data_IF_870350492911
#
_entry.id   IF_870350492911
#
_cell.length_a   1.000
_cell.length_b   1.000
_cell.length_c   1.000
_cell.angle_alpha   90.00
_cell.angle_beta   90.00
_cell.angle_gamma   90.00
#
_symmetry.space_group_name_H-M   'P 1'
#
loop_
_entity.id
_entity.type
_entity.pdbx_description
1 polymer ?
#
# COMPACT_ATOMS: atom_id res chain seq x y z
N UNK A 1 -9.21 23.90 18.74
CA UNK A 1 -8.55 23.90 17.28
C UNK A 1 -10.13 23.36 16.68
N UNK A 2 -9.76 23.41 14.93
CA UNK A 2 -11.09 22.27 14.25
C UNK A 2 -9.60 21.76 13.16
N UNK A 3 -10.53 20.53 13.12
CA UNK A 3 -9.57 19.66 11.95
C UNK A 3 -10.56 19.07 10.98
N UNK A 4 -10.23 19.04 9.68
CA UNK A 4 -10.61 18.66 8.51
C UNK A 4 -9.72 17.07 8.70
N UNK A 5 -10.02 15.76 8.14
CA UNK A 5 -9.41 14.58 8.24
C UNK A 5 -9.24 14.38 7.03
N UNK A 6 -8.25 14.14 5.84
CA UNK A 6 -8.70 14.23 4.47
C UNK A 6 -8.54 12.64 4.40
N UNK A 7 -8.28 11.79 5.35
CA UNK A 7 -8.14 10.06 5.04
C UNK A 7 -8.41 9.21 6.16
N UNK A 8 -10.14 9.32 6.26
CA UNK A 8 -10.25 8.04 6.99
C UNK A 8 -11.33 7.20 6.46
N UNK A 9 -11.13 5.99 6.21
CA UNK A 9 -11.15 4.37 5.97
C UNK A 9 -12.81 4.12 6.86
N UNK A 10 -14.23 5.18 7.02
CA UNK A 10 -14.84 4.94 8.07
C UNK A 10 -16.02 3.72 7.44
N UNK A 11 -15.55 3.38 5.97
CA UNK A 11 -16.45 2.14 5.46
C UNK A 11 -15.66 0.75 5.93
N UNK A 12 -14.36 0.40 6.78
CA UNK A 12 -14.03 -0.47 7.21
C UNK A 12 -14.92 -1.37 8.12
N UNK A 13 -14.96 -3.01 7.73
CA UNK A 13 -15.75 -3.27 8.81
C UNK A 13 -15.77 -2.98 10.40
N UNK A 14 -14.26 -2.73 10.66
CA UNK A 14 -13.99 -2.46 12.23
C UNK A 14 -14.77 -1.69 12.89
N UNK A 15 -15.13 -0.88 11.99
CA UNK A 15 -16.51 0.30 12.87
C UNK A 15 -17.36 -0.01 12.98
N UNK A 16 -18.13 -0.93 12.19
CA UNK A 16 -19.07 -2.31 12.28
C UNK A 16 -19.42 -3.00 13.37
N UNK A 17 -17.92 -3.22 13.99
CA UNK A 17 -17.80 -4.34 15.47
C UNK A 17 -17.58 -5.85 14.39
N UNK A 18 -16.94 -5.73 13.27
CA UNK A 18 -16.30 -6.63 12.26
C UNK A 18 -14.62 -7.09 12.44
N UNK A 19 -14.21 -8.19 12.47
CA UNK A 19 -12.72 -7.90 12.34
C UNK A 19 -12.06 -9.29 11.91
N UNK A 20 -11.66 -9.44 10.88
CA UNK A 20 -11.58 -10.87 10.01
C UNK A 20 -12.76 -11.78 10.03
N UNK A 21 -13.68 -10.75 9.17
CA UNK A 21 -15.14 -11.25 8.94
C UNK A 21 -15.78 -12.01 10.24
N UNK A 22 -15.85 -11.97 11.75
CA UNK A 22 -16.26 -12.18 12.93
C UNK A 22 -16.59 -10.71 13.59
N UNK A 23 -17.99 -10.47 14.13
CA UNK A 23 -18.61 -9.94 14.70
C UNK A 23 -17.87 -9.88 16.26
N UNK A 24 -17.27 -9.04 16.50
CA UNK A 24 -16.47 -9.44 18.00
C UNK A 24 -17.35 -8.07 18.91
N UNK A 25 -17.88 -6.89 18.40
CA UNK A 25 -19.13 -6.13 19.42
C UNK A 25 -19.96 -5.79 18.67
N UNK A 26 -20.65 -4.48 19.41
CA UNK A 26 -22.11 -4.20 18.22
C UNK A 26 -21.39 -3.23 17.67
N UNK A 27 -22.61 -2.74 16.63
CA UNK A 27 -21.65 -1.42 15.70
C UNK A 27 -21.84 -0.03 16.89
N UNK A 28 -20.66 0.52 16.71
CA UNK A 28 -20.42 1.85 17.00
C UNK A 28 -19.92 2.79 16.25
N UNK A 29 -20.33 2.77 15.30
CA UNK A 29 -19.76 3.99 14.02
C UNK A 29 -20.42 5.18 14.38
N UNK A 30 -21.64 5.24 15.08
CA UNK A 30 -22.04 6.97 15.41
C UNK A 30 -21.13 7.27 16.39
N UNK A 31 -20.76 6.62 17.29
CA UNK A 31 -20.07 6.94 18.49
C UNK A 31 -18.28 7.53 18.57
N UNK A 32 -17.91 6.71 17.17
CA UNK A 32 -16.41 7.59 16.57
C UNK A 32 -16.61 8.43 16.34
N UNK A 33 -18.13 8.92 15.25
CA UNK A 33 -17.68 10.51 14.84
C UNK A 33 -18.62 11.09 15.78
N UNK A 34 -19.14 10.71 17.48
CA UNK A 34 -19.49 11.60 18.15
C UNK A 34 -18.15 12.23 19.23
N UNK A 35 -17.10 11.11 18.73
CA UNK A 35 -15.72 11.32 19.44
C UNK A 35 -14.83 12.26 18.60
N UNK A 36 -15.10 12.10 17.08
CA UNK A 36 -14.39 12.84 15.98
C UNK A 36 -14.99 14.54 16.57
N UNK A 37 -16.31 14.50 16.35
CA UNK A 37 -16.67 15.54 16.59
C UNK A 37 -16.57 16.45 18.06
N UNK A 38 -16.39 15.67 18.86
CA UNK A 38 -15.71 16.74 20.12
C UNK A 38 -14.55 16.81 20.36
N UNK A 39 -13.71 15.64 19.25
CA UNK A 39 -12.13 16.18 19.35
C UNK A 39 -11.76 17.79 18.36
N UNK A 40 -13.02 18.27 17.53
CA UNK A 40 -12.78 19.36 17.24
C UNK A 40 -12.91 18.68 15.45
N UNK A 41 -12.81 17.78 14.89
CA UNK A 41 -13.07 17.29 13.85
C UNK A 41 -14.20 17.59 13.40
N UNK A 42 -13.96 18.93 11.88
CA UNK A 42 -15.73 19.44 11.68
C UNK A 42 -16.04 18.83 10.42
N UNK A 43 -15.00 18.14 9.52
CA UNK A 43 -15.26 17.25 8.40
C UNK A 43 -14.05 16.38 8.18
N UNK A 44 -14.84 15.02 7.40
CA UNK A 44 -14.11 14.30 7.01
C UNK A 44 -14.13 13.69 5.84
N UNK A 45 -12.95 13.10 5.17
CA UNK A 45 -13.19 12.47 3.81
C UNK A 45 -12.72 11.37 4.20
N UNK A 46 -14.32 10.16 3.16
CA UNK A 46 -14.11 8.58 3.35
C UNK A 46 -13.24 8.47 2.15
N UNK A 47 -12.34 7.65 2.26
CA UNK A 47 -11.56 7.27 1.22
C UNK A 47 -11.98 6.17 -0.08
N UNK A 48 -12.37 6.37 -0.64
CA UNK A 48 -13.40 5.44 -1.93
C UNK A 48 -11.80 4.74 -2.82
N UNK A 49 -11.86 2.99 -2.17
CA UNK A 49 -10.46 2.60 -2.82
C UNK A 49 -10.78 1.70 -4.27
N UNK A 50 -12.46 1.60 -4.42
CA UNK A 50 -12.58 1.15 -5.81
C UNK A 50 -14.03 1.44 -6.14
N UNK A 51 -14.66 1.27 -7.40
CA UNK A 51 -15.56 1.69 -7.79
C UNK A 51 -16.96 1.27 -6.25
N UNK A 52 -16.73 0.32 -6.00
CA UNK A 52 -17.43 -0.75 -5.02
C UNK A 52 -17.67 0.18 -3.71
N UNK A 53 -15.97 0.47 -3.06
CA UNK A 53 -16.26 0.97 -1.92
C UNK A 53 -16.19 2.77 -2.08
N UNK A 54 -16.39 3.06 -3.41
CA UNK A 54 -16.50 4.64 -3.45
C UNK A 54 -18.16 4.19 -3.62
N UNK A 55 -19.04 3.75 -3.83
CA UNK A 55 -20.04 3.59 -3.63
C UNK A 55 -20.79 3.20 -2.20
N UNK A 56 -20.33 2.62 -1.34
CA UNK A 56 -20.87 2.39 -0.42
C UNK A 56 -20.46 3.66 0.82
N UNK A 57 -19.23 4.22 0.23
CA UNK A 57 -19.00 5.82 1.33
C UNK A 57 -20.16 6.58 0.66
N UNK A 58 -20.70 7.10 -0.60
CA UNK A 58 -21.52 7.98 -1.32
C UNK A 58 -22.62 7.38 -0.52
N UNK A 59 -23.08 5.62 -0.11
CA UNK A 59 -24.57 5.43 0.27
C UNK A 59 -24.38 6.25 2.03
N UNK A 60 -23.49 5.38 2.31
CA UNK A 60 -23.12 5.63 4.09
C UNK A 60 -23.07 7.38 4.17
N UNK A 61 -22.60 8.31 3.71
CA UNK A 61 -22.79 9.84 3.67
C UNK A 61 -24.30 10.13 3.74
N UNK A 62 -24.85 9.65 2.47
CA UNK A 62 -26.19 9.92 1.96
C UNK A 62 -27.19 9.50 3.73
N UNK A 63 -26.84 8.22 3.95
CA UNK A 63 -27.71 8.39 5.24
C UNK A 63 -27.25 9.16 6.52
N UNK A 64 -26.29 9.79 6.39
CA UNK A 64 -25.19 9.70 8.05
C UNK A 64 -25.40 11.35 7.83
N UNK A 65 -25.08 12.08 6.95
CA UNK A 65 -24.50 12.98 6.68
C UNK A 65 -25.20 14.81 6.71
N UNK A 66 -26.35 14.46 8.39
CA UNK A 66 -26.78 15.77 8.51
C UNK A 66 -26.11 16.94 9.22
N UNK A 67 -24.99 16.82 9.16
CA UNK A 67 -24.44 17.88 9.72
C UNK A 67 -22.90 18.44 8.78
N UNK A 68 -23.63 17.90 7.41
CA UNK A 68 -22.31 18.19 6.49
C UNK A 68 -20.68 17.83 6.50
N UNK A 69 -20.44 17.06 7.88
CA UNK A 69 -19.52 16.51 8.29
C UNK A 69 -18.75 15.49 6.76
N UNK A 70 -19.71 14.76 6.28
CA UNK A 70 -18.47 13.83 5.65
C UNK A 70 -18.28 13.83 4.16
N UNK A 71 -17.60 13.61 3.79
CA UNK A 71 -17.22 13.48 2.29
C UNK A 71 -16.49 12.47 1.58
N UNK A 72 -16.45 12.16 0.03
CA UNK A 72 -15.77 11.08 -0.57
C UNK A 72 -14.93 11.61 -1.24
N UNK A 73 -14.16 10.30 -1.37
CA UNK A 73 -13.52 10.80 -2.72
C UNK A 73 -13.90 9.43 -3.73
N UNK A 74 -13.85 9.38 -5.00
CA UNK A 74 -13.77 8.39 -6.33
C UNK A 74 -12.66 8.08 -7.30
N UNK A 75 -12.44 6.64 -6.49
CA UNK A 75 -11.00 6.34 -7.64
C UNK A 75 -10.74 4.72 -7.55
N UNK A 76 -9.65 4.37 -8.05
CA UNK A 76 -9.07 3.27 -7.96
C UNK A 76 -7.66 2.87 -7.86
N UNK A 77 -7.57 2.33 -6.27
CA UNK A 77 -6.05 2.30 -5.84
C UNK A 77 -5.19 1.18 -6.59
N UNK A 78 -4.23 1.31 -6.71
CA UNK A 78 -2.97 0.78 -6.71
C UNK A 78 -2.92 -0.49 -7.09
N UNK A 79 -3.37 -1.00 -5.91
CA UNK A 79 -3.62 -3.10 -5.48
C UNK A 79 -5.20 -3.10 -6.24
N UNK A 80 -5.63 -2.40 -6.80
CA UNK A 80 -7.48 -2.88 -7.12
C UNK A 80 -7.73 -2.64 -8.75
N UNK A 81 -6.33 -2.38 -9.22
CA UNK A 81 -6.57 -1.77 -10.50
C UNK A 81 -6.47 -2.78 -11.49
N UNK A 82 -6.50 -3.95 -11.46
CA UNK A 82 -7.14 -5.28 -12.20
C UNK A 82 -8.51 -5.36 -12.72
N UNK A 83 -9.04 -4.53 -11.74
CA UNK A 83 -10.73 -4.10 -11.51
C UNK A 83 -10.80 -3.59 -12.73
N UNK A 84 -10.09 -2.73 -13.55
CA UNK A 84 -10.40 -1.99 -14.63
C UNK A 84 -10.46 -2.98 -15.94
N UNK A 85 -9.53 -4.06 -16.15
CA UNK A 85 -9.42 -5.29 -16.85
C UNK A 85 -10.10 -6.54 -16.92
N UNK A 86 -11.69 -6.35 -15.11
CA UNK A 86 -12.20 -7.35 -15.25
C UNK A 86 -13.72 -7.28 -15.35
N UNK A 87 -14.00 -5.90 -15.57
CA UNK A 87 -15.04 -5.24 -15.89
C UNK A 87 -15.58 -5.51 -17.36
N UNK A 88 -17.01 -6.28 -16.94
CA UNK A 88 -17.50 -6.97 -18.38
C UNK A 88 -17.66 -6.03 -19.75
N UNK A 89 -17.35 -4.78 -19.62
CA UNK A 89 -17.34 -3.78 -20.87
C UNK A 89 -15.90 -2.93 -20.72
N UNK A 90 -15.03 -3.40 -19.89
CA UNK A 90 -13.74 -3.24 -20.03
C UNK A 90 -13.26 -1.74 -19.36
N UNK A 91 -11.66 -1.74 -19.67
CA UNK A 91 -11.39 -0.76 -18.77
C UNK A 91 -11.81 0.60 -19.36
N UNK A 92 -12.55 1.19 -20.15
CA UNK A 92 -13.11 2.40 -20.68
C UNK A 92 -14.47 2.25 -19.71
N UNK A 93 -15.27 1.35 -19.90
CA UNK A 93 -16.74 1.18 -18.85
C UNK A 93 -16.34 1.46 -17.49
N UNK A 94 -15.09 0.96 -16.76
CA UNK A 94 -14.72 1.05 -15.27
C UNK A 94 -14.65 2.51 -15.06
N UNK A 95 -13.95 3.31 -16.20
CA UNK A 95 -13.46 4.86 -16.33
C UNK A 95 -14.49 5.52 -15.93
N UNK A 96 -15.41 5.52 -17.39
CA UNK A 96 -16.86 6.16 -17.31
C UNK A 96 -17.69 5.85 -15.94
N UNK A 97 -17.46 4.37 -15.23
CA UNK A 97 -18.52 4.73 -14.44
C UNK A 97 -17.92 5.50 -13.04
N UNK A 98 -16.99 5.43 -12.82
CA UNK A 98 -16.09 6.43 -12.16
C UNK A 98 -16.32 7.75 -11.81
N UNK A 99 -16.51 8.26 -13.26
CA UNK A 99 -17.24 9.91 -13.98
C UNK A 99 -17.99 10.05 -13.81
N UNK A 100 -19.45 9.05 -14.18
CA UNK A 100 -20.41 9.12 -13.54
C UNK A 100 -20.80 9.31 -11.87
N UNK A 101 -20.23 8.64 -11.17
CA UNK A 101 -20.27 8.19 -9.79
C UNK A 101 -20.17 9.57 -9.25
N UNK A 102 -18.77 10.23 -9.62
CA UNK A 102 -18.03 11.38 -8.98
C UNK A 102 -19.10 12.75 -9.82
N UNK A 103 -19.60 12.68 -10.69
CA UNK A 103 -20.36 13.68 -11.58
C UNK A 103 -22.06 13.93 -10.61
N UNK A 104 -22.30 12.60 -10.83
CA UNK A 104 -24.05 12.11 -10.16
C UNK A 104 -24.31 13.13 -8.40
N UNK A 105 -22.74 12.81 -7.71
CA UNK A 105 -22.90 12.93 -6.51
C UNK A 105 -21.73 14.15 -6.15
N UNK A 106 -21.78 15.76 -6.32
CA UNK A 106 -20.76 16.62 -6.64
C UNK A 106 -20.77 17.45 -5.33
N UNK A 107 -22.48 17.11 -4.16
CA UNK A 107 -22.16 17.58 -3.13
C UNK A 107 -21.26 17.22 -1.85
N UNK A 108 -20.82 15.44 -2.63
CA UNK A 108 -20.10 14.57 -1.90
C UNK A 108 -18.81 14.78 -1.64
N UNK A 109 -18.96 13.84 -3.32
CA UNK A 109 -17.32 13.23 -3.98
C UNK A 109 -16.56 14.74 -4.18
N UNK A 110 -15.45 14.82 -3.30
CA UNK A 110 -14.73 15.97 -2.95
C UNK A 110 -13.03 15.93 -4.00
N UNK A 111 -12.44 14.63 -4.15
CA UNK A 111 -11.80 14.36 -4.81
C UNK A 111 -11.91 13.20 -5.36
N UNK A 112 -10.47 13.30 -6.76
CA UNK A 112 -9.88 12.06 -7.42
C UNK A 112 -9.43 11.26 -7.00
N UNK A 113 -9.60 10.21 -6.24
CA UNK A 113 -8.84 9.33 -5.39
C UNK A 113 -9.70 8.45 -5.23
N UNK A 114 -8.52 7.22 -4.24
CA UNK A 114 -7.55 6.82 -3.83
C UNK A 114 -6.93 6.57 -5.26
N UNK A 115 -5.70 6.78 -5.87
CA UNK A 115 -5.39 6.44 -6.92
C UNK A 115 -3.27 6.84 -7.19
N UNK A 116 -2.61 5.72 -7.73
CA UNK A 116 -1.64 6.28 -7.61
C UNK A 116 -0.80 5.11 -7.70
N UNK A 117 0.60 4.97 -6.99
CA UNK A 117 1.33 3.40 -6.85
C UNK A 117 2.16 2.82 -5.73
N UNK A 118 1.22 1.31 -5.64
CA UNK A 118 2.51 1.01 -4.77
C UNK A 118 3.10 -0.42 -4.87
N UNK A 119 4.38 -0.27 -4.93
CA UNK A 119 5.29 -1.30 -5.29
C UNK A 119 5.64 -1.83 -3.99
N UNK A 120 4.91 -2.11 -2.58
CA UNK A 120 5.25 -2.90 -1.94
C UNK A 120 3.77 -3.63 -1.79
N UNK A 121 3.11 -3.50 -2.89
CA UNK A 121 2.04 -4.45 -2.94
C UNK A 121 1.70 -5.09 -4.01
N UNK A 122 2.73 -5.33 -5.13
CA UNK A 122 2.40 -5.99 -6.36
C UNK A 122 1.98 -7.70 -6.34
N UNK A 123 2.22 -7.93 -5.35
CA UNK A 123 1.16 -9.28 -5.47
C UNK A 123 -0.49 -9.07 -5.46
N UNK A 124 -0.92 -7.89 -5.09
CA UNK A 124 -2.49 -7.67 -5.34
C UNK A 124 -2.82 -6.98 -7.44
N UNK A 125 -1.64 -6.45 -7.65
CA UNK A 125 -1.80 -5.84 -8.68
C UNK A 125 -0.28 -5.34 -9.44
N UNK A 126 -0.01 -5.44 -10.62
CA UNK A 126 0.89 -6.02 -11.00
C UNK A 126 1.32 -3.99 -11.37
N UNK A 127 3.14 -3.89 -11.82
CA UNK A 127 3.57 -2.50 -11.47
C UNK A 127 2.92 -2.07 -12.83
N UNK A 128 2.93 -3.09 -14.16
CA UNK A 128 2.29 -2.34 -15.24
C UNK A 128 0.85 -1.91 -15.24
N UNK A 129 -0.10 -2.59 -14.87
CA UNK A 129 -1.26 -2.56 -14.61
C UNK A 129 -1.64 -1.27 -13.48
N UNK A 130 -0.95 -1.29 -12.70
CA UNK A 130 -0.30 0.08 -11.70
C UNK A 130 -0.26 1.46 -12.69
N UNK A 131 0.28 1.63 -13.52
CA UNK A 131 1.09 2.48 -13.77
C UNK A 131 0.07 2.80 -15.42
N UNK A 132 -0.09 1.83 -15.84
CA UNK A 132 -1.42 2.30 -16.70
C UNK A 132 -2.78 2.88 -16.25
N UNK A 133 -3.17 2.41 -15.05
CA UNK A 133 -4.65 2.83 -14.61
C UNK A 133 -4.55 3.76 -14.03
N UNK A 134 -3.22 4.10 -13.26
CA UNK A 134 -2.88 5.29 -12.78
C UNK A 134 -3.39 6.56 -14.12
N UNK A 135 -2.30 6.27 -14.88
CA UNK A 135 -2.68 7.17 -15.83
C UNK A 135 -3.66 7.82 -16.42
N UNK A 136 -4.56 6.35 -16.85
CA UNK A 136 -5.81 6.72 -17.02
C UNK A 136 -6.52 7.35 -16.23
N UNK A 137 -6.37 7.49 -14.73
CA UNK A 137 -7.16 8.41 -13.61
C UNK A 137 -6.97 9.80 -14.08
N UNK A 138 -5.90 10.43 -14.27
CA UNK A 138 -5.62 11.84 -14.14
C UNK A 138 -6.92 12.14 -15.52
N UNK A 139 -7.66 11.67 -16.39
CA UNK A 139 -9.09 12.02 -17.36
C UNK A 139 -9.95 12.30 -16.20
N UNK A 140 -10.00 11.61 -15.13
CA UNK A 140 -11.23 11.91 -14.27
C UNK A 140 -11.11 13.55 -13.58
N UNK A 141 -9.68 13.43 -12.94
CA UNK A 141 -9.34 14.78 -12.82
C UNK A 141 -10.02 16.11 -13.22
N UNK A 142 -9.30 15.49 -14.63
CA UNK A 142 -9.44 16.83 -16.02
C UNK A 142 -10.95 16.91 -16.28
N UNK A 143 -11.77 15.39 -16.61
CA UNK A 143 -13.32 16.17 -16.43
C UNK A 143 -13.95 16.58 -15.24
N UNK A 144 -13.89 16.44 -14.42
CA UNK A 144 -14.43 16.94 -13.41
C UNK A 144 -13.94 17.98 -12.41
N UNK A 145 -12.71 18.28 -12.72
CA UNK A 145 -11.87 19.21 -12.03
C UNK A 145 -11.80 19.63 -10.94
N UNK A 146 -12.03 17.79 -10.12
CA UNK A 146 -11.63 18.36 -8.71
C UNK A 146 -10.36 17.68 -8.33
N UNK A 147 -9.60 17.91 -7.14
CA UNK A 147 -8.93 17.86 -6.71
C UNK A 147 -7.83 16.41 -6.47
N UNK A 148 -7.11 15.82 -6.75
CA UNK A 148 -6.36 14.73 -6.70
C UNK A 148 -5.90 13.87 -5.39
N UNK A 149 -6.47 13.11 -5.03
CA UNK A 149 -5.93 12.08 -3.85
C UNK A 149 -4.94 11.13 -3.93
N UNK A 150 -3.69 10.98 -3.74
CA UNK A 150 -2.85 10.22 -4.48
C UNK A 150 -1.98 9.59 -3.42
N UNK A 151 -2.08 7.83 -3.68
CA UNK A 151 -1.03 7.04 -3.44
C UNK A 151 0.00 7.09 -3.35
N UNK A 152 1.14 6.62 -2.76
CA UNK A 152 2.92 6.65 -3.36
C UNK A 152 3.05 5.74 -2.30
N UNK A 153 3.90 4.72 -2.88
CA UNK A 153 4.63 4.09 -1.41
C UNK A 153 5.83 3.05 -2.42
N UNK A 154 7.29 3.36 -2.19
CA UNK A 154 8.26 2.57 -2.72
C UNK A 154 8.13 2.80 -4.61
N UNK A 155 8.01 4.09 -4.86
CA UNK A 155 7.59 3.99 -6.52
C UNK A 155 9.22 4.32 -6.77
N UNK A 156 10.43 4.94 -6.19
CA UNK A 156 10.99 5.33 -7.05
C UNK A 156 10.55 7.00 -7.32
N UNK A 157 11.58 7.14 -8.96
CA UNK A 157 11.16 8.04 -9.73
C UNK A 157 9.71 7.99 -10.08
N UNK A 158 9.31 6.69 -10.75
CA UNK A 158 8.21 6.38 -11.72
C UNK A 158 6.98 7.42 -11.10
N UNK A 159 6.61 7.16 -9.80
CA UNK A 159 5.41 8.42 -9.27
C UNK A 159 5.78 9.55 -9.84
N UNK A 160 6.57 10.35 -9.60
CA UNK A 160 6.75 11.60 -9.60
C UNK A 160 6.98 11.99 -11.29
N UNK A 161 8.00 11.23 -11.98
CA UNK A 161 7.69 11.14 -13.22
C UNK A 161 6.15 11.41 -14.01
N UNK A 162 5.19 10.61 -13.01
CA UNK A 162 3.84 10.31 -13.80
C UNK A 162 3.34 11.59 -13.61
N UNK A 163 3.59 11.85 -12.52
CA UNK A 163 2.56 13.50 -11.82
C UNK A 163 3.05 14.52 -12.98
N UNK A 164 4.61 14.78 -12.96
CA UNK A 164 4.80 15.57 -13.75
C UNK A 164 4.50 15.85 -14.99
N UNK A 165 4.46 14.66 -15.75
CA UNK A 165 3.97 14.41 -17.19
C UNK A 165 2.40 14.53 -17.01
N UNK A 166 1.88 14.74 -15.96
CA UNK A 166 0.03 14.80 -15.89
C UNK A 166 0.06 16.57 -15.29
N UNK A 167 0.98 17.01 -14.74
CA UNK A 167 0.12 17.82 -14.17
C UNK A 167 -0.29 18.76 -14.46
N UNK A 168 -0.53 19.32 -15.22
CA UNK A 168 -1.15 20.18 -16.33
C UNK A 168 -2.89 19.78 -16.48
N UNK A 169 -2.93 18.40 -16.04
CA UNK A 169 -4.52 17.94 -16.19
C UNK A 169 -5.26 18.16 -14.67
N UNK A 170 -4.82 18.44 -14.09
CA UNK A 170 -5.68 19.34 -12.47
C UNK A 170 -4.49 20.34 -11.99
N UNK A 171 -5.55 20.98 -10.47
CA UNK A 171 -5.19 21.95 -10.09
C UNK A 171 -4.13 21.96 -8.39
N UNK A 172 -5.22 21.13 -8.22
CA UNK A 172 -4.50 20.88 -6.89
C UNK A 172 -4.80 19.26 -6.39
N UNK A 173 -3.49 18.56 -5.67
CA UNK A 173 -3.70 17.19 -5.19
C UNK A 173 -2.92 17.51 -3.96
N UNK A 174 -2.79 15.94 -3.28
CA UNK A 174 -2.30 15.58 -2.06
C UNK A 174 -1.70 14.15 -2.14
N UNK A 175 -0.19 14.22 -1.78
CA UNK A 175 0.09 12.73 -1.75
C UNK A 175 -0.13 12.66 -0.55
N UNK A 176 -1.07 11.48 -0.01
CA UNK A 176 -2.18 11.21 1.60
C UNK A 176 -0.86 10.17 2.30
N UNK A 177 -1.06 10.06 2.88
CA UNK A 177 -0.39 8.96 4.16
C UNK A 177 1.57 9.19 3.82
N UNK A 178 2.00 10.27 3.45
CA UNK A 178 3.49 10.10 3.10
C UNK A 178 4.69 9.51 3.89
N UNK A 179 5.03 9.36 3.42
CA UNK A 179 6.06 8.11 4.02
C UNK A 179 7.77 7.73 3.34
N UNK A 180 7.72 8.97 2.37
CA UNK A 180 8.97 8.79 1.92
C UNK A 180 9.70 9.70 2.01
N UNK A 181 11.44 9.70 1.57
CA UNK A 181 12.20 10.88 1.67
C UNK A 181 12.26 12.46 1.65
N UNK A 182 12.69 13.38 2.32
CA UNK A 182 12.90 14.35 1.99
C UNK A 182 12.83 15.06 0.32
N UNK A 183 13.81 14.18 -0.14
CA UNK A 183 14.05 14.62 -1.64
C UNK A 183 13.12 14.42 -2.43
N UNK A 184 12.35 13.13 -2.47
CA UNK A 184 11.01 13.28 -2.97
C UNK A 184 9.59 14.16 -2.18
N UNK A 185 9.82 14.44 -0.68
CA UNK A 185 8.82 15.30 -1.23
C UNK A 185 9.07 16.49 -1.14
N UNK A 186 10.72 17.16 -1.30
CA UNK A 186 10.56 18.40 -1.67
C UNK A 186 10.47 18.53 -3.15
N UNK A 187 10.66 17.07 -4.05
CA UNK A 187 10.24 17.20 -5.73
C UNK A 187 8.60 17.29 -5.75
N UNK A 188 7.91 16.95 -4.76
CA UNK A 188 6.42 16.53 -4.72
C UNK A 188 5.74 18.01 -4.48
N UNK A 189 6.38 19.13 -3.67
CA UNK A 189 6.05 20.27 -3.07
C UNK A 189 6.25 21.31 -4.40
N UNK A 190 7.57 21.18 -5.12
CA UNK A 190 8.09 21.61 -6.56
C UNK A 190 6.71 22.15 -7.23
N UNK A 191 6.70 20.81 -7.32
CA UNK A 191 5.35 20.22 -8.40
C UNK A 191 4.01 20.97 -7.70
N UNK A 192 3.89 21.69 -6.63
CA UNK A 192 2.86 22.48 -6.36
C UNK A 192 1.75 20.97 -5.87
N UNK A 193 2.10 20.40 -5.01
CA UNK A 193 1.25 19.31 -4.51
C UNK A 193 1.70 19.30 -2.87
N UNK A 194 0.40 19.13 -2.24
CA UNK A 194 0.10 18.72 -0.81
C UNK A 194 0.45 17.81 -0.50
N UNK A 195 0.78 17.59 1.18
CA UNK A 195 1.49 16.48 1.71
C UNK A 195 0.65 16.02 2.85
N UNK A 196 0.16 14.93 3.16
CA UNK A 196 -0.38 14.29 3.71
C UNK A 196 0.28 13.58 4.40
N UNK A 197 0.12 13.67 6.75
CA UNK A 197 0.61 13.34 7.39
C UNK A 197 -0.42 12.51 8.11
N UNK A 198 -0.03 11.45 8.45
CA UNK A 198 -0.86 10.69 9.53
C UNK A 198 0.08 9.78 10.57
N UNK A 199 -0.11 8.79 11.60
CA UNK A 199 0.69 7.96 12.30
C UNK A 199 1.63 7.43 11.80
N UNK A 200 1.34 6.88 10.79
CA UNK A 200 2.35 5.94 9.92
C UNK A 200 3.40 6.85 9.28
N UNK A 201 3.46 8.51 9.19
CA UNK A 201 3.96 9.57 8.47
C UNK A 201 5.15 9.75 9.59
N UNK A 202 4.84 9.41 11.37
CA UNK A 202 5.61 9.76 12.26
C UNK A 202 6.07 8.60 13.81
N UNK A 203 6.22 6.92 12.33
CA UNK A 203 6.89 6.26 12.69
C UNK A 203 8.48 6.18 12.70
N UNK A 204 9.12 6.57 12.11
CA UNK A 204 10.69 6.52 12.61
C UNK A 204 11.43 8.00 12.74
N UNK A 205 12.70 7.98 13.16
CA UNK A 205 13.22 9.46 13.67
C UNK A 205 13.30 10.23 12.01
N UNK A 206 13.96 9.40 10.88
CA UNK A 206 14.18 9.70 9.43
C UNK A 206 12.18 10.24 9.33
N UNK A 207 11.23 9.71 9.39
CA UNK A 207 9.83 10.18 8.86
C UNK A 207 9.68 11.36 9.96
N UNK A 208 10.29 11.84 11.38
CA UNK A 208 10.16 12.82 11.79
C UNK A 208 11.20 13.79 10.80
N UNK A 209 12.36 13.51 10.55
CA UNK A 209 12.88 14.60 10.36
C UNK A 209 11.95 15.38 8.57
N UNK A 210 11.91 14.29 8.22
CA UNK A 210 11.03 14.60 6.83
C UNK A 210 9.48 15.42 6.92
N UNK A 211 8.86 15.02 7.99
CA UNK A 211 7.44 15.81 8.43
C UNK A 211 7.88 17.60 8.81
N UNK A 212 9.50 17.28 9.52
CA UNK A 212 9.65 18.68 9.94
C UNK A 212 9.77 19.64 8.48
N UNK A 213 10.41 19.28 7.65
CA UNK A 213 10.91 19.91 6.32
C UNK A 213 9.67 20.19 5.68
N UNK A 214 8.48 19.56 5.65
CA UNK A 214 7.33 20.57 4.87
C UNK A 214 6.98 21.68 4.80
N UNK A 215 6.95 22.38 4.21
CA UNK A 215 6.50 23.90 3.82
C UNK A 215 4.73 23.61 4.78
N UNK A 216 5.01 25.04 5.67
CA UNK A 216 3.41 24.76 6.08
C UNK A 216 2.42 25.02 5.03
N UNK A 217 2.41 25.81 4.64
CA UNK A 217 1.43 26.40 3.45
C UNK A 217 0.90 24.84 2.39
N UNK A 218 1.81 23.91 2.56
CA UNK A 218 2.25 22.58 1.84
C UNK A 218 1.39 21.34 2.89
N UNK A 219 1.01 21.40 4.06
CA UNK A 219 0.74 20.40 4.99
C UNK A 219 -0.51 20.29 4.97
N UNK A 220 -1.05 18.94 5.01
CA UNK A 220 -2.34 18.43 5.71
C UNK A 220 -2.12 17.34 6.45
N UNK A 221 -3.54 17.05 7.50
CA UNK A 221 -3.14 16.02 8.68
C UNK A 221 -4.56 15.12 8.20
N UNK A 222 -4.16 14.00 8.47
CA UNK A 222 -4.92 12.74 8.69
C UNK A 222 -4.73 11.25 9.74
N UNK A 223 -5.70 10.26 9.52
CA UNK A 223 -5.65 9.78 10.67
C UNK A 223 -5.53 8.25 9.94
N UNK A 224 -5.46 8.54 8.45
CA UNK A 224 -6.22 6.72 7.97
C UNK A 224 -6.97 5.80 8.99
N UNK A 225 -7.68 5.85 9.57
CA UNK A 225 -8.58 5.30 10.20
C UNK A 225 -8.87 3.96 9.72
N UNK A 226 -9.39 3.42 10.06
CA UNK A 226 -8.59 2.49 11.97
C UNK A 226 -6.89 1.89 11.76
N UNK A 227 -6.43 2.87 10.79
CA UNK A 227 -5.04 2.36 10.64
C UNK A 227 -4.07 3.55 11.19
N UNK A 228 -2.62 3.09 11.04
CA UNK A 228 -1.63 4.35 11.20
C UNK A 228 -1.87 5.09 12.99
N UNK A 229 -2.27 4.16 14.15
CA UNK A 229 -2.38 4.27 15.30
C UNK A 229 -0.78 5.38 15.66
N UNK A 230 -1.05 5.75 16.62
CA UNK A 230 0.29 5.98 17.15
C UNK A 230 0.82 5.48 18.53
N UNK A 231 2.36 4.97 18.38
CA UNK A 231 2.49 3.66 19.12
C UNK A 231 3.61 4.07 19.66
N UNK A 232 3.27 3.78 20.99
CA UNK A 232 4.95 3.46 22.17
C UNK A 232 5.79 3.47 21.59
N UNK A 233 5.92 2.06 20.49
CA UNK A 233 7.04 2.18 19.84
C UNK A 233 7.59 3.45 18.46
N UNK A 234 7.00 4.25 18.47
CA UNK A 234 6.89 4.87 17.28
C UNK A 234 7.67 6.00 17.78
N UNK A 235 8.58 6.53 17.08
CA UNK A 235 8.73 7.64 17.49
C UNK A 235 8.66 9.16 17.88
N UNK A 236 7.49 8.94 17.18
CA UNK A 236 6.43 10.12 17.63
C UNK A 236 5.83 10.20 19.00
N UNK A 237 6.17 9.04 19.82
CA UNK A 237 5.60 8.78 20.91
C UNK A 237 6.33 9.79 22.17
N UNK A 238 7.22 9.79 22.13
CA UNK A 238 7.93 10.69 23.19
C UNK A 238 7.26 12.20 23.30
N UNK A 239 7.01 12.74 21.60
CA UNK A 239 5.98 13.84 21.64
C UNK A 239 4.79 14.30 22.29
N UNK A 240 4.23 12.87 22.59
CA UNK A 240 2.85 12.88 23.62
C UNK A 240 3.05 13.52 24.58
N UNK A 241 3.52 13.76 25.18
CA UNK A 241 4.25 14.31 26.81
C UNK A 241 4.06 15.66 26.68
N UNK A 242 3.81 16.12 25.70
CA UNK A 242 4.15 17.23 26.01
C UNK A 242 2.36 18.12 25.67
N UNK A 243 1.51 17.02 25.39
CA UNK A 243 -0.14 17.41 25.02
C UNK A 243 -0.76 17.75 26.74
N UNK A 244 -1.57 18.90 26.75
CA UNK A 244 -2.20 18.81 27.51
C UNK A 244 -3.22 17.99 28.09
N UNK A 245 -3.33 17.49 29.26
CA UNK A 245 -3.86 16.19 29.66
C UNK A 245 -5.86 16.04 29.44
N UNK A 246 -5.91 17.57 29.39
CA UNK A 246 -7.55 17.39 28.77
C UNK A 246 -7.80 16.90 27.27
N UNK A 247 -7.06 17.72 26.05
CA UNK A 247 -6.38 17.29 24.65
C UNK A 247 -5.86 16.19 24.30
N UNK A 248 -5.37 15.13 25.29
CA UNK A 248 -4.83 13.78 25.47
C UNK A 248 -6.15 13.11 25.74
N UNK A 249 -7.06 13.31 26.00
CA UNK A 249 -8.57 12.66 27.08
C UNK A 249 -9.44 12.42 25.54
N UNK A 250 -8.76 14.06 25.06
CA UNK A 250 -10.33 13.73 23.97
C UNK A 250 -9.51 13.47 22.71
N UNK A 251 -8.15 13.34 22.46
CA UNK A 251 -7.57 12.80 21.22
C UNK A 251 -7.52 11.52 21.28
N UNK A 252 -6.83 10.88 22.85
CA UNK A 252 -6.82 9.63 22.82
C UNK A 252 -7.65 8.68 23.69
N UNK A 253 -9.29 8.76 23.79
CA UNK A 253 -9.90 8.53 25.14
C UNK A 253 -9.92 6.79 25.14
N UNK A 254 -9.80 6.55 26.72
CA UNK A 254 -9.81 5.42 27.54
C UNK A 254 -10.32 4.44 25.98
N UNK A 255 -9.25 3.29 25.97
CA UNK A 255 -9.55 2.14 24.84
C UNK A 255 -9.69 0.75 25.81
N UNK A 256 -10.27 -0.49 25.35
CA UNK A 256 -10.84 -1.26 25.51
C UNK A 256 -10.23 -2.37 24.71
N UNK A 257 -9.97 -3.56 25.05
CA UNK A 257 -9.94 -4.79 23.60
C UNK A 257 -11.13 -4.98 23.24
N UNK A 258 -11.38 -5.44 22.47
CA UNK A 258 -12.74 -5.98 21.37
C UNK A 258 -13.24 -6.49 21.51
N UNK A 259 -12.65 -8.06 22.77
CA UNK A 259 -13.64 -8.91 23.42
C UNK A 259 -14.11 -8.75 24.80
N UNK A 260 -13.63 -7.14 25.58
CA UNK A 260 -14.08 -6.62 26.15
C UNK A 260 -14.74 -4.97 25.95
N UNK A 261 -15.38 -5.09 24.56
CA UNK A 261 -15.96 -3.47 24.55
C UNK A 261 -16.94 -2.83 25.46
N UNK A 262 -16.87 -2.06 25.54
CA UNK A 262 -17.70 -0.78 26.23
C UNK A 262 -18.12 0.27 25.84
N UNK A 263 -19.74 0.44 25.53
CA UNK A 263 -20.16 1.54 24.64
C UNK A 263 -19.71 2.89 25.38
N UNK A 264 -19.01 3.80 24.11
CA UNK A 264 -18.79 4.99 24.61
C UNK A 264 -17.28 5.06 24.38
N UNK A 265 -16.59 4.09 25.01
CA UNK A 265 -15.05 3.86 24.85
C UNK A 265 -14.27 3.01 23.73
N UNK A 266 -13.53 3.67 23.13
CA UNK A 266 -12.41 3.24 22.06
C UNK A 266 -12.24 2.00 22.17
N UNK A 267 -11.57 0.95 20.93
CA UNK A 267 -11.32 -0.10 20.60
C UNK A 267 -10.16 0.05 20.34
N UNK A 268 -9.15 -0.81 21.49
CA UNK A 268 -7.54 -0.82 21.58
C UNK A 268 -6.57 -1.54 20.13
N UNK A 269 -6.08 -0.60 19.59
CA UNK A 269 -5.36 -0.45 18.28
C UNK A 269 -6.35 -0.56 16.81
N UNK A 270 -7.82 -0.07 17.32
CA UNK A 270 -8.39 0.60 15.72
C UNK A 270 -8.22 2.28 16.59
N UNK A 271 -7.85 2.81 15.51
CA UNK A 271 -7.18 3.88 15.09
C UNK A 271 -8.56 4.65 15.03
N UNK A 272 -9.27 5.72 15.39
CA UNK A 272 -10.19 6.78 15.25
C UNK A 272 -9.94 8.09 14.87
N UNK A 273 -10.83 8.90 13.87
CA UNK A 273 -10.59 10.27 13.68
C UNK A 273 -10.37 11.18 14.57
N UNK A 274 -11.06 10.87 15.82
CA UNK A 274 -10.67 12.07 16.65
C UNK A 274 -9.25 12.62 17.36
N UNK A 275 -8.05 11.22 16.76
CA UNK A 275 -6.91 10.86 16.77
C UNK A 275 -6.10 12.05 15.78
N UNK A 276 -6.64 12.85 15.03
CA UNK A 276 -6.23 14.02 14.60
C UNK A 276 -5.18 14.80 15.17
N UNK A 277 -6.05 15.22 16.35
CA UNK A 277 -5.26 16.04 17.35
C UNK A 277 -3.72 15.36 17.56
N UNK A 278 -3.55 14.60 17.97
CA UNK A 278 -2.60 13.44 18.15
C UNK A 278 -1.55 13.79 17.34
N UNK A 279 -1.78 13.97 15.97
CA UNK A 279 -1.09 14.10 14.36
C UNK A 279 -0.50 15.44 14.58
N UNK A 280 -1.38 16.27 15.00
CA UNK A 280 -1.04 17.52 14.68
C UNK A 280 0.36 18.30 15.89
N UNK A 281 -0.38 17.68 17.28
CA UNK A 281 0.95 18.30 18.34
C UNK A 281 1.79 17.46 18.25
N UNK A 282 2.01 15.77 17.47
CA UNK A 282 3.14 15.88 17.39
C UNK A 282 3.78 16.64 16.13
N UNK A 283 3.42 17.63 15.37
CA UNK A 283 4.11 18.33 14.51
C UNK A 283 4.57 19.42 14.87
N UNK A 284 3.71 19.98 15.23
CA UNK A 284 3.96 21.22 16.12
C UNK A 284 4.92 21.26 17.12
N UNK A 285 5.00 19.31 18.14
CA UNK A 285 6.02 19.77 18.70
C UNK A 285 7.58 19.65 18.35
N UNK A 286 7.88 19.24 17.24
CA UNK A 286 8.88 18.83 16.12
C UNK A 286 9.42 19.59 15.75
N UNK A 287 8.21 20.80 15.45
CA UNK A 287 8.64 22.14 14.67
C UNK A 287 9.27 23.48 15.68
N UNK A 288 8.52 23.22 16.88
CA UNK A 288 8.42 23.98 18.15
C UNK A 288 7.21 25.29 17.51
N UNK A 289 6.50 24.82 17.18
CA UNK A 289 5.42 25.86 16.45
C UNK A 289 3.85 25.55 17.36
N UNK A 290 3.24 26.80 17.55
CA UNK A 290 1.84 26.78 18.43
C UNK A 290 1.03 25.66 17.78
N UNK A 291 0.25 25.20 18.47
CA UNK A 291 -0.44 24.07 17.88
C UNK A 291 -1.56 24.82 17.34
N UNK A 292 -2.47 25.44 17.99
CA UNK A 292 -3.45 26.14 17.70
C UNK A 292 -3.37 27.16 16.25
N UNK A 293 -2.32 27.44 16.16
CA UNK A 293 -1.63 28.58 14.87
C UNK A 293 -1.65 28.01 13.38
N UNK A 294 -0.72 26.48 14.02
CA UNK A 294 -0.93 25.19 12.84
C UNK A 294 -2.15 24.66 12.52
N UNK A 295 -3.17 24.29 13.58
CA UNK A 295 -4.02 23.55 13.15
C UNK A 295 -4.73 24.60 12.23
N UNK A 296 -4.78 26.00 12.61
CA UNK A 296 -5.56 27.14 11.61
C UNK A 296 -5.05 27.21 10.00
N UNK A 297 -3.87 27.00 9.71
CA UNK A 297 -3.02 26.78 8.83
C UNK A 297 -3.60 25.78 7.59
N UNK A 298 -3.34 24.43 8.58
CA UNK A 298 -3.44 23.19 7.90
C UNK A 298 -5.23 23.32 7.86
N UNK A 299 -6.20 23.49 8.99
CA UNK A 299 -7.57 23.98 8.03
C UNK A 299 -7.60 24.44 7.13
N UNK A 300 -6.92 25.80 6.82
CA UNK A 300 -7.12 26.53 5.28
C UNK A 300 -6.74 25.98 4.46
N UNK A 301 -5.36 25.33 4.16
CA UNK A 301 -4.59 24.43 3.33
C UNK A 301 -5.55 23.53 2.59
N UNK A 302 -6.35 22.64 3.44
CA UNK A 302 -7.41 21.64 3.15
C UNK A 302 -8.79 22.39 2.90
N UNK A 303 -9.59 23.24 3.33
CA UNK A 303 -10.35 23.78 3.13
C UNK A 303 -10.64 24.21 1.24
N UNK A 304 -9.86 25.11 1.29
CA UNK A 304 -9.22 25.85 -0.50
C UNK A 304 -9.05 24.73 -1.48
N UNK A 305 -8.80 22.85 -0.87
CA UNK A 305 -8.68 22.14 -2.06
C UNK A 305 -9.53 21.30 -2.26
N UNK A 306 -10.39 21.02 -0.80
CA UNK A 306 -11.52 20.48 -1.09
C UNK A 306 -12.69 20.55 -0.78
N UNK A 307 -13.27 21.48 0.18
CA UNK A 307 -14.32 21.96 0.72
C UNK A 307 -14.85 23.44 0.38
N UNK A 308 -14.00 24.25 -0.30
CA UNK A 308 -14.56 25.49 -0.21
C UNK A 308 -14.79 25.70 -2.05
N UNK A 309 -16.24 25.83 -2.93
CA UNK A 309 -16.19 25.92 -4.06
C UNK A 309 -15.62 27.16 -4.20
N UNK A 310 -15.69 28.04 -3.84
CA UNK A 310 -15.83 30.17 -3.67
C UNK A 310 -14.14 30.33 -4.54
N UNK A 311 -13.10 29.63 -4.10
CA UNK A 311 -12.22 30.04 -4.68
C UNK A 311 -11.10 29.00 -5.84
N UNK A 312 -11.68 29.73 -7.28
CA UNK A 312 -11.42 29.78 -8.04
C UNK A 312 -10.95 30.94 -8.47
N UNK A 313 -10.03 31.39 -7.99
CA UNK A 313 -9.07 32.68 -8.30
C UNK A 313 -7.62 32.33 -8.64
N UNK A 314 -7.19 32.18 -10.41
CA UNK A 314 -6.34 31.78 -10.80
C UNK A 314 -4.93 32.76 -10.64
N UNK A 315 -3.81 32.62 -9.97
CA UNK A 315 -2.96 33.48 -9.62
C UNK A 315 -2.15 33.36 -11.20
N UNK A 316 -2.66 34.49 -11.92
CA UNK A 316 -2.62 34.68 -13.43
C UNK A 316 -0.61 34.87 -12.72
N UNK A 317 0.11 34.41 -13.75
CA UNK A 317 1.88 34.79 -13.81
C UNK A 317 1.46 34.47 -15.43
N UNK A 318 1.91 35.67 -16.13
CA UNK A 318 1.17 36.57 -17.03
C UNK A 318 3.03 36.27 -17.80
N UNK A 319 3.32 35.43 -18.72
CA UNK A 319 4.00 35.60 -19.90
C UNK A 319 3.38 35.04 -21.37
N UNK A 320 3.19 35.76 -22.43
CA UNK A 320 2.49 35.58 -23.80
C UNK A 320 3.31 35.12 -24.15
N UNK A 321 2.66 33.84 -25.25
CA UNK A 321 3.62 33.66 -26.36
C UNK A 321 4.75 34.13 -27.24
N UNK A 322 5.09 33.24 -28.30
CA UNK A 322 4.47 32.99 -29.78
C UNK A 322 4.43 31.50 -30.65
N UNK A 323 3.38 31.41 -31.03
CA UNK A 323 3.11 30.44 -31.85
C UNK A 323 4.00 30.31 -33.14
N UNK A 324 4.31 29.02 -33.87
CA UNK A 324 4.33 28.61 -35.13
C UNK A 324 4.05 27.07 -36.13
N UNK A 325 3.07 27.24 -37.03
CA UNK A 325 2.53 26.64 -37.57
C UNK A 325 2.87 25.03 -38.51
N UNK A 326 2.10 24.39 -38.48
CA UNK A 326 1.84 23.08 -39.62
C UNK A 326 3.22 22.45 -40.21
N UNK A 327 3.09 21.42 -40.36
CA UNK A 327 2.00 20.66 -41.22
C UNK A 327 2.32 18.89 -41.53
N UNK A 328 1.04 18.58 -41.42
CA UNK A 328 0.62 17.15 -41.68
C UNK A 328 1.54 16.69 -42.69
N UNK A 329 2.20 15.29 -42.38
CA UNK A 329 1.97 14.88 -44.65
C UNK A 329 1.94 13.05 -43.93
N UNK A 330 0.24 12.40 -44.29
CA UNK A 330 0.00 11.12 -44.83
C UNK A 330 1.14 10.20 -45.42
N UNK A 331 1.72 9.43 -45.55
CA UNK A 331 1.53 8.08 -46.50
C UNK A 331 1.87 6.77 -45.53
N UNK A 332 0.65 5.83 -45.84
CA UNK A 332 0.52 5.16 -46.25
C UNK A 332 0.74 4.40 -47.65
N UNK A 333 0.39 3.30 -48.50
CA UNK A 333 0.29 1.50 -48.36
C UNK A 333 1.79 0.96 -48.31
N UNK A 334 1.65 -0.69 -48.22
CA UNK A 334 1.72 -1.27 -48.97
C UNK A 334 2.00 -2.53 -48.20
N UNK A 335 0.93 -3.39 -48.42
CA UNK A 335 0.55 -5.01 -48.01
C UNK A 335 1.21 -5.70 -49.39
N UNK A 336 1.94 -6.78 -48.74
CA UNK A 336 2.40 -7.61 -50.01
C UNK A 336 2.01 -9.10 -49.58
N UNK A 337 1.20 -9.63 -50.03
CA UNK A 337 0.80 -11.01 -50.69
C UNK A 337 1.94 -12.45 -50.14
N UNK A 338 1.80 -13.49 -50.22
CA UNK A 338 2.73 -14.39 -50.76
C UNK A 338 1.91 -15.47 -50.03
N UNK A 339 0.95 -16.07 -50.37
CA UNK A 339 1.06 -17.55 -51.13
C UNK A 339 1.27 -18.42 -50.61
N UNK A 340 0.66 -19.27 -50.48
CA UNK A 340 0.73 -20.61 -49.71
C UNK A 340 1.10 -21.93 -50.94
N UNK A 341 2.24 -22.93 -50.26
CA UNK A 341 2.69 -24.02 -51.06
C UNK A 341 2.45 -25.36 -50.16
N UNK A 342 1.51 -26.04 -51.16
CA UNK A 342 1.16 -27.17 -50.11
C UNK A 342 2.09 -28.23 -50.39
N UNK A 343 3.34 -28.88 -49.55
CA UNK A 343 4.21 -29.83 -49.70
C UNK A 343 3.76 -30.86 -49.01
N UNK A 344 3.57 -32.07 -49.65
CA UNK A 344 3.31 -33.48 -48.87
C UNK A 344 3.66 -33.87 -47.61
N UNK A 345 2.88 -34.79 -46.77
CA UNK A 345 3.04 -35.30 -45.43
C UNK A 345 3.93 -36.55 -45.67
N UNK A 346 5.46 -37.26 -45.63
CA UNK A 346 6.08 -38.17 -45.45
C UNK A 346 6.59 -38.82 -44.38
N UNK A 347 6.17 -39.42 -43.60
CA UNK A 347 6.97 -39.94 -42.22
C UNK A 347 6.65 -38.80 -40.88
N UNK A 348 6.96 -39.81 -39.93
CA UNK A 348 6.90 -38.86 -38.60
C UNK A 348 7.78 -37.47 -38.09
N UNK A 349 7.41 -36.91 -38.51
CA UNK A 349 7.69 -35.26 -37.99
C UNK A 349 9.66 -35.61 -36.89
N UNK A 350 10.11 -35.79 -37.88
CA UNK A 350 11.80 -35.19 -37.04
C UNK A 350 12.18 -33.63 -37.19
N UNK A 351 11.76 -33.19 -35.80
CA UNK A 351 12.10 -32.17 -35.49
C UNK A 351 13.61 -31.73 -35.27
N UNK A 352 14.80 -32.61 -35.67
CA UNK A 352 15.84 -32.23 -36.02
C UNK A 352 16.43 -31.99 -37.54
N UNK A 353 15.41 -31.97 -38.44
CA UNK A 353 16.02 -31.98 -39.83
C UNK A 353 15.22 -30.36 -40.23
N UNK A 354 14.27 -29.97 -39.12
CA UNK A 354 13.65 -28.38 -39.63
C UNK A 354 15.07 -27.42 -39.58
N UNK A 355 15.61 -26.77 -40.57
CA UNK A 355 16.29 -25.80 -40.48
C UNK A 355 15.46 -24.33 -39.04
N UNK A 356 16.43 -24.34 -38.18
CA UNK A 356 15.33 -23.13 -37.05
C UNK A 356 15.88 -22.21 -37.64
N UNK A 357 14.68 -20.57 -38.15
CA UNK A 357 14.80 -19.70 -38.79
C UNK A 357 15.71 -18.34 -37.65
N UNK A 358 16.19 -18.72 -36.66
CA UNK A 358 16.67 -17.64 -35.74
C UNK A 358 18.16 -17.94 -34.87
N UNK A 359 18.49 -18.76 -35.31
CA UNK A 359 19.74 -19.32 -34.76
C UNK A 359 20.76 -18.51 -35.09
N UNK A 360 20.91 -17.24 -34.55
CA UNK A 360 21.89 -16.71 -34.12
C UNK A 360 23.59 -17.42 -34.12
N UNK A 361 24.65 -17.13 -35.22
CA UNK A 361 25.83 -17.30 -35.14
C UNK A 361 26.66 -17.77 -33.92
N UNK A 362 26.29 -16.44 -32.95
CA UNK A 362 26.58 -16.31 -31.41
C UNK A 362 26.10 -17.35 -30.63
N UNK A 363 25.09 -18.31 -31.27
CA UNK A 363 24.13 -18.77 -29.82
C UNK A 363 24.88 -20.49 -30.03
N UNK A 364 26.18 -20.52 -28.68
CA UNK A 364 26.74 -21.65 -28.14
C UNK A 364 25.55 -22.32 -26.99
N UNK A 365 25.38 -23.78 -27.73
CA UNK A 365 24.53 -24.60 -27.40
C UNK A 365 24.61 -24.58 -25.39
N UNK A 366 23.97 -24.65 -24.69
CA UNK A 366 24.16 -24.61 -23.04
C UNK A 366 24.88 -25.92 -22.91
N UNK A 367 25.75 -26.00 -21.99
CA UNK A 367 26.35 -27.03 -21.19
C UNK A 367 25.10 -27.91 -20.97
N UNK A 368 25.15 -29.28 -21.67
CA UNK A 368 23.91 -30.26 -21.36
C UNK A 368 23.41 -30.80 -19.61
N UNK A 369 22.56 -30.07 -19.33
CA UNK A 369 22.16 -30.18 -17.89
C UNK A 369 22.29 -31.50 -17.64
N UNK A 370 23.01 -31.42 -16.15
CA UNK A 370 22.87 -33.30 -15.64
C UNK A 370 21.89 -33.74 -15.31
N UNK A 371 21.31 -35.00 -15.44
CA UNK A 371 20.48 -35.27 -15.25
C UNK A 371 20.23 -35.42 -13.60
N UNK A 372 19.04 -35.82 -13.06
CA UNK A 372 19.05 -35.77 -11.32
C UNK A 372 19.92 -37.12 -11.37
N UNK A 373 19.47 -38.02 -11.78
CA UNK A 373 20.76 -39.23 -11.71
C UNK A 373 22.06 -39.08 -11.52
N UNK A 374 22.71 -38.36 -12.65
CA UNK A 374 24.15 -38.09 -12.33
C UNK A 374 24.62 -36.99 -11.42
N UNK A 375 23.34 -35.91 -11.26
CA UNK A 375 23.87 -34.83 -10.02
C UNK A 375 24.33 -35.95 -8.38
N UNK A 376 22.98 -36.68 -8.01
CA UNK A 376 23.29 -37.66 -7.06
C UNK A 376 24.62 -38.70 -7.05
N UNK A 377 24.33 -39.25 -8.67
CA UNK A 377 25.76 -40.07 -8.49
C UNK A 377 27.46 -38.85 -8.39
N UNK A 378 27.07 -37.89 -8.56
CA UNK A 378 28.51 -37.23 -8.22
C UNK A 378 28.63 -36.51 -6.79
N UNK A 379 27.78 -36.03 -6.49
CA UNK A 379 27.61 -35.63 -4.76
C UNK A 379 27.70 -36.82 -4.10
N UNK A 380 27.48 -38.02 -4.16
CA UNK A 380 27.61 -39.13 -3.48
C UNK A 380 29.03 -39.51 -3.67
N UNK A 381 29.94 -39.21 -4.60
CA UNK A 381 31.38 -39.31 -4.78
C UNK A 381 32.40 -38.00 -4.12
N UNK A 382 31.95 -36.81 -3.75
CA UNK A 382 32.24 -35.48 -3.32
C UNK A 382 32.49 -35.57 -1.66
N UNK A 383 33.42 -35.44 -1.24
CA UNK A 383 33.64 -35.14 0.00
C UNK A 383 33.49 -33.52 0.57
N UNK A 384 31.87 -33.30 0.51
CA UNK A 384 31.65 -31.79 0.52
C UNK A 384 31.38 -31.14 1.87
N UNK A 385 31.69 -30.23 2.55
CA UNK A 385 32.06 -29.73 3.95
C UNK A 385 30.27 -29.69 4.08
N UNK A 386 29.79 -29.91 5.44
CA UNK A 386 28.38 -30.02 5.97
C UNK A 386 27.88 -28.93 5.47
N UNK A 387 28.15 -27.68 5.44
CA UNK A 387 27.51 -26.29 4.98
C UNK A 387 26.68 -26.07 3.88
N UNK A 388 27.22 -27.25 3.01
CA UNK A 388 27.44 -27.23 1.45
C UNK A 388 25.72 -28.21 1.00
N UNK A 389 24.53 -26.86 0.67
CA UNK A 389 23.27 -27.40 0.31
C UNK A 389 23.44 -28.76 -0.83
N UNK A 390 23.14 -30.27 -0.52
CA UNK A 390 22.98 -30.86 -1.85
C UNK A 390 21.81 -31.29 -1.69
N UNK A 391 21.26 -32.04 -2.96
CA UNK A 391 20.03 -33.06 -2.91
C UNK A 391 19.59 -33.90 -2.04
N UNK A 392 20.50 -34.50 -1.10
CA UNK A 392 20.14 -34.66 0.07
C UNK A 392 19.79 -34.60 1.10
N UNK A 393 19.92 -33.16 1.21
CA UNK A 393 19.74 -32.13 2.29
C UNK A 393 18.11 -32.17 2.60
N UNK A 394 17.67 -32.49 3.52
CA UNK A 394 16.06 -32.32 4.18
C UNK A 394 16.02 -30.31 3.75
N UNK A 395 16.81 -29.67 4.10
CA UNK A 395 16.95 -28.30 4.19
C UNK A 395 16.80 -27.76 2.39
N UNK A 396 17.36 -28.67 1.73
CA UNK A 396 17.23 -27.69 -0.01
C UNK A 396 16.05 -28.67 -1.12
N UNK A 397 15.41 -28.53 -0.30
CA UNK A 397 14.28 -28.50 -2.12
C UNK A 397 14.44 -27.27 -2.79
N UNK A 398 14.08 -27.68 -3.83
CA UNK A 398 14.49 -26.87 -5.17
C UNK A 398 12.72 -25.76 -4.94
N UNK A 399 13.53 -24.44 -4.64
CA UNK A 399 12.58 -23.20 -5.41
C UNK A 399 11.55 -23.00 -4.68
N UNK A 400 11.41 -22.96 -3.19
CA UNK A 400 10.50 -22.16 -2.35
C UNK A 400 10.86 -21.62 -1.56
N UNK A 401 10.62 -20.17 -1.43
CA UNK A 401 10.96 -19.23 -0.46
C UNK A 401 9.71 -18.52 0.18
N UNK A 402 9.70 -18.45 1.31
CA UNK A 402 10.93 -19.10 2.76
C UNK A 402 10.46 -20.70 2.41
N UNK A 403 11.84 -21.08 2.75
CA UNK A 403 12.10 -22.39 3.41
C UNK A 403 11.46 -23.60 4.37
N UNK A 404 10.71 -24.12 3.98
CA UNK A 404 10.19 -24.75 5.21
C UNK A 404 11.04 -25.33 5.96
N UNK A 405 10.96 -25.30 7.36
CA UNK A 405 11.26 -26.11 8.31
C UNK A 405 10.25 -26.96 8.54
N UNK A 406 11.18 -28.59 8.63
CA UNK A 406 10.45 -29.67 9.22
C UNK A 406 10.79 -30.38 10.86
N UNK A 407 10.27 -30.56 11.66
CA UNK A 407 10.33 -30.94 13.06
C UNK A 407 11.47 -33.06 13.01
N UNK A 408 12.96 -32.48 13.41
CA UNK A 408 13.26 -33.77 13.58
C UNK A 408 12.97 -34.96 13.97
N UNK A 409 12.24 -35.18 14.42
CA UNK A 409 11.60 -36.34 15.18
C UNK A 409 10.63 -36.78 14.01
N UNK A 410 9.51 -36.25 13.77
CA UNK A 410 7.90 -36.61 12.95
C UNK A 410 8.20 -36.70 11.67
N UNK A 411 9.38 -35.16 11.53
CA UNK A 411 9.20 -34.74 9.32
C UNK A 411 7.65 -34.26 9.69
N UNK A 412 7.16 -33.74 10.30
CA UNK A 412 5.99 -32.98 10.55
C UNK A 412 6.61 -31.19 10.07
N UNK A 413 6.04 -30.18 9.87
CA UNK A 413 6.13 -28.76 9.56
C UNK A 413 6.63 -28.60 10.85
N UNK A 414 7.06 -28.07 11.46
CA UNK A 414 8.05 -27.12 12.80
C UNK A 414 7.95 -25.78 12.78
N UNK A 415 7.27 -25.06 13.74
CA UNK A 415 7.28 -24.07 14.12
C UNK A 415 8.34 -23.27 14.74
N UNK A 416 8.51 -24.38 15.87
CA UNK A 416 9.82 -24.03 16.31
C UNK A 416 11.26 -24.62 16.69
N UNK A 417 11.98 -23.89 17.41
CA UNK A 417 13.33 -24.89 17.67
C UNK A 417 13.73 -24.48 19.02
N UNK A 418 14.02 -25.71 19.82
CA UNK A 418 14.65 -25.56 21.39
C UNK A 418 15.86 -24.86 20.96
N UNK A 419 15.96 -23.86 22.04
CA UNK A 419 17.34 -23.18 22.13
C UNK A 419 18.11 -24.18 22.67
N UNK A 420 18.04 -25.05 23.54
CA UNK A 420 18.82 -25.95 24.36
C UNK A 420 19.65 -26.96 23.46
N UNK A 421 18.86 -27.99 22.71
CA UNK A 421 19.06 -28.90 21.79
C UNK A 421 19.62 -28.61 20.62
N UNK A 422 18.90 -27.79 19.67
CA UNK A 422 18.82 -26.75 18.18
C UNK A 422 17.67 -27.60 17.60
N UNK A 423 17.16 -28.91 18.31
CA UNK A 423 16.55 -29.50 17.83
C UNK A 423 14.59 -28.77 17.43
N UNK A 424 14.24 -29.16 16.19
CA UNK A 424 12.83 -28.24 16.07
C UNK A 424 11.75 -29.54 16.27
N UNK A 425 10.41 -28.73 16.53
CA UNK A 425 9.64 -29.69 16.85
C UNK A 425 8.16 -28.75 16.35
N UNK A 426 7.29 -30.14 16.45
CA UNK A 426 5.87 -29.59 16.13
C UNK A 426 4.79 -28.88 16.85
N UNK A 427 4.78 -29.72 18.17
CA UNK A 427 3.90 -29.25 19.06
C UNK A 427 4.40 -29.73 20.84
N UNK A 428 3.23 -28.94 21.62
CA UNK A 428 4.09 -29.66 22.96
C UNK A 428 4.70 -30.57 23.26
N UNK A 429 3.87 -31.91 22.96
CA UNK A 429 4.57 -33.25 23.20
C UNK A 429 6.06 -33.61 22.72
N UNK A 430 6.08 -33.32 21.79
CA UNK A 430 7.38 -33.40 20.97
C UNK A 430 8.36 -32.95 21.85
N UNK A 431 8.26 -31.40 22.08
CA UNK A 431 9.07 -30.80 22.84
C UNK A 431 9.27 -31.56 24.55
N UNK A 432 7.83 -32.12 25.24
CA UNK A 432 8.57 -32.65 26.40
C UNK A 432 9.28 -33.76 25.86
N UNK A 433 8.90 -34.21 24.67
CA UNK A 433 10.14 -35.43 24.33
C UNK A 433 11.35 -35.34 24.38
N UNK A 434 11.82 -34.27 23.33
CA UNK A 434 13.34 -33.34 23.02
C UNK A 434 13.86 -33.65 24.50
N UNK A 435 13.23 -33.23 25.52
CA UNK A 435 13.84 -33.24 27.03
C UNK A 435 14.55 -34.21 27.24
N UNK A 436 13.47 -35.33 27.24
CA UNK A 436 14.21 -36.70 27.57
C UNK A 436 14.91 -37.21 26.67
N UNK A 437 15.27 -36.75 25.69
CA UNK A 437 16.89 -37.25 25.07
C UNK A 437 18.33 -37.24 25.23
N UNK A 438 18.71 -38.19 25.56
CA UNK A 438 20.26 -38.00 26.06
C UNK A 438 20.79 -37.35 24.90
N UNK A 439 22.19 -36.56 25.65
CA UNK A 439 23.03 -35.66 23.93
C UNK A 439 23.14 -36.76 23.12
N UNK A 440 23.61 -38.11 23.17
CA UNK A 440 24.10 -38.85 21.77
C UNK A 440 22.80 -39.05 20.70
N UNK A 441 22.05 -38.67 21.51
CA UNK A 441 20.56 -39.34 20.44
C UNK A 441 20.22 -37.89 19.68
N UNK A 442 20.54 -36.51 20.70
CA UNK A 442 20.01 -35.19 20.43
C UNK A 442 20.96 -35.04 18.95
N UNK A 443 22.61 -35.39 19.24
CA UNK A 443 23.72 -35.62 18.20
C UNK A 443 23.31 -36.52 17.02
N UNK A 444 22.75 -37.08 17.09
CA UNK A 444 21.95 -38.76 15.94
C UNK A 444 20.88 -37.49 15.06
N UNK A 445 20.32 -37.18 15.57
CA UNK A 445 18.95 -36.03 14.91
C UNK A 445 19.46 -34.93 14.36
N UNK A 446 20.22 -34.40 14.87
CA UNK A 446 20.87 -33.16 14.00
C UNK A 446 21.79 -34.16 13.18
N UNK A 447 22.83 -34.48 13.21
CA UNK A 447 23.52 -35.12 12.11
C UNK A 447 22.56 -35.34 10.90
N UNK A 448 21.68 -36.21 11.14
CA UNK A 448 20.60 -36.92 10.37
C UNK A 448 20.21 -34.85 9.38
N UNK A 449 20.06 -34.23 10.36
CA UNK A 449 19.44 -32.76 9.47
C UNK A 449 20.90 -32.16 8.50
N UNK A 450 22.21 -32.85 9.44
CA UNK A 450 23.65 -32.02 8.69
C UNK A 450 23.77 -30.84 9.68
N UNK A 451 22.87 -30.82 10.72
CA UNK A 451 23.16 -29.83 11.60
C UNK A 451 24.33 -29.55 11.95
N UNK A 452 25.69 -28.66 12.28
CA UNK A 452 26.76 -28.94 12.75
C UNK A 452 26.10 -28.36 14.47
N UNK A 453 26.16 -29.02 15.28
CA UNK A 453 26.08 -28.30 17.02
C UNK A 453 26.89 -29.68 17.39
N UNK A 454 28.26 -28.87 18.33
CA UNK A 454 28.84 -29.37 19.26
C UNK A 454 27.91 -28.92 20.90
N UNK A 455 27.60 -30.04 21.72
CA UNK A 455 26.72 -29.85 22.79
C UNK A 455 27.73 -30.05 23.98
N UNK A 456 28.36 -28.71 24.18
CA UNK A 456 28.79 -28.84 25.36
C UNK A 456 28.62 -28.68 26.78
#
# INVERSE_FOLDING_TARGET
MRFIDIGANLTDPMFRGVYRGKQAHEDDWHLVLDRARKAGVEKLIITGTNLEEANEAIDVIKQHNENQMLYSTVGCHPTRCDEFEQSSGGPTEYLNRLLELAQENPSTVVAIGECGLDYDRLQFCSKEIQKKYFEAQFELAEKTKLPMFLHNRNTGDDFVNMIKANRHRFTHGVVHSFTSTVEEMKQLVDLGLYIGVNGCSLKTEENLQVVKEIPRDRLMIETDAPWCDIRPTHASSKHLAKIPKEEMELYAPLSKKKERFEKGLMVKNRCEPCATGLVLHVIAAIRDEDPEELAEIIWQNTSNSFTDPTDTMPTALTTRAPKKNSNKKNSSPSVSKAKATQDSIAGPLNLASIEKPFKSSKYKTPKKSKNLKQILAAEKTQDLDLNIPTYQNIECPPSILPQQKYCDITGLIARYTDPKTGLRYHNAEIYQFIRTLSVPNVQAYLASRNAAVVLK
#
